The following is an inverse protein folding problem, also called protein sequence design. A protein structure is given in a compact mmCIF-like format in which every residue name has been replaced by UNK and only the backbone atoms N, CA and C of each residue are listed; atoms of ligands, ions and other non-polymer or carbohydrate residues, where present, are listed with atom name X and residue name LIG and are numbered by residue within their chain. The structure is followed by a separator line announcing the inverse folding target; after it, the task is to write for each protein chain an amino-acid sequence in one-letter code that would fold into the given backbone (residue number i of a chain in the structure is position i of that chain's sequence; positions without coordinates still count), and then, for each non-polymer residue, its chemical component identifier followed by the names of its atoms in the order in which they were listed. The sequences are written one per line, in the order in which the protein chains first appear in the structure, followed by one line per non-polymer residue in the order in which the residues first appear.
data_IF_106931988106
#
_entry.id   IF_106931988106
#
_cell.length_a   1.000
_cell.length_b   1.000
_cell.length_c   1.000
_cell.angle_alpha   90.00
_cell.angle_beta   90.00
_cell.angle_gamma   90.00
#
_symmetry.space_group_name_H-M   'P 1'
#
loop_
_entity.id
_entity.type
_entity.pdbx_description
1 polymer ?
#
# COMPACT_ATOMS: atom_id res chain seq x y z
N UNK A 1 -2.22 -4.81 28.57
CA UNK A 1 -3.63 -3.47 28.35
C UNK A 1 -4.31 -3.86 27.17
N UNK A 2 -5.31 -4.66 27.04
CA UNK A 2 -5.81 -4.94 25.68
C UNK A 2 -6.46 -3.72 24.95
N UNK A 3 -6.03 -3.62 23.74
CA UNK A 3 -6.98 -1.90 23.18
C UNK A 3 -8.34 -2.62 23.26
N UNK A 4 -8.92 -1.55 24.13
CA UNK A 4 -10.50 -1.31 24.07
C UNK A 4 -10.66 -0.62 22.65
N UNK A 5 -11.03 -1.99 22.04
CA UNK A 5 -11.99 -1.28 20.58
C UNK A 5 -12.89 -0.47 20.90
N UNK A 6 -13.13 0.86 21.25
CA UNK A 6 -14.25 1.65 21.03
C UNK A 6 -14.82 2.71 20.79
N UNK A 7 -13.71 2.67 19.36
CA UNK A 7 -14.38 3.13 17.49
C UNK A 7 -15.69 2.60 17.25
N UNK A 8 -16.43 3.19 16.81
CA UNK A 8 -18.02 2.97 16.24
C UNK A 8 -18.03 3.67 15.08
N UNK A 9 -19.17 3.28 14.36
CA UNK A 9 -19.53 3.72 13.21
C UNK A 9 -20.92 3.69 12.81
N UNK A 10 -21.15 4.92 12.93
CA UNK A 10 -22.56 5.12 12.64
C UNK A 10 -23.38 5.29 11.01
N UNK A 11 -23.80 4.92 10.35
CA UNK A 11 -24.51 4.65 9.03
C UNK A 11 -25.62 4.76 9.14
N UNK A 12 -26.10 5.64 8.41
CA UNK A 12 -27.71 5.28 7.79
C UNK A 12 -27.57 4.90 6.55
N UNK A 13 -29.24 3.49 6.97
CA UNK A 13 -29.02 2.67 5.61
C UNK A 13 -30.35 2.91 5.31
N UNK A 14 -31.19 2.78 4.05
CA UNK A 14 -32.20 2.66 4.23
C UNK A 14 -33.04 1.45 3.60
N UNK A 15 -34.18 1.03 4.23
CA UNK A 15 -34.99 -0.48 4.65
C UNK A 15 -34.54 -1.49 3.58
N UNK A 16 -34.78 -0.83 2.30
CA UNK A 16 -34.59 -1.64 1.40
C UNK A 16 -33.00 -2.28 1.14
N UNK A 17 -31.95 -1.36 1.70
CA UNK A 17 -30.58 -1.82 2.17
C UNK A 17 -29.84 -2.73 3.20
N UNK A 18 -31.27 -2.31 4.29
CA UNK A 18 -30.98 -3.12 5.21
C UNK A 18 -31.45 -4.95 4.97
N UNK A 19 -32.56 -4.71 4.48
CA UNK A 19 -33.07 -6.44 4.15
C UNK A 19 -32.10 -6.77 3.34
N UNK A 20 -31.63 -6.50 2.12
CA UNK A 20 -30.70 -6.94 1.68
C UNK A 20 -29.69 -7.31 2.10
N UNK A 21 -28.86 -6.39 3.14
CA UNK A 21 -27.71 -7.10 3.55
C UNK A 21 -28.14 -8.21 4.78
N UNK A 22 -29.28 -8.67 5.24
CA UNK A 22 -29.71 -9.22 6.49
C UNK A 22 -29.68 -10.42 5.60
N UNK A 23 -30.29 -10.51 4.11
CA UNK A 23 -30.30 -11.91 3.53
C UNK A 23 -28.65 -11.97 2.77
N UNK A 24 -28.15 -11.53 2.76
CA UNK A 24 -26.68 -11.68 2.38
C UNK A 24 -25.97 -12.74 3.43
N UNK A 25 -26.40 -11.91 4.73
CA UNK A 25 -25.24 -12.13 5.80
C UNK A 25 -26.16 -13.69 6.52
N UNK A 26 -27.78 -13.94 6.35
CA UNK A 26 -28.12 -15.21 6.50
C UNK A 26 -27.63 -16.77 5.50
N UNK A 27 -27.57 -15.89 3.99
CA UNK A 27 -26.42 -17.13 2.88
C UNK A 27 -25.40 -17.11 3.61
N UNK A 28 -24.34 -16.13 4.18
CA UNK A 28 -23.40 -16.51 4.28
C UNK A 28 -23.08 -16.82 5.51
N UNK A 29 -23.82 -17.69 6.25
CA UNK A 29 -23.95 -18.05 7.50
C UNK A 29 -22.98 -17.31 9.06
N UNK A 30 -23.20 -15.78 8.89
CA UNK A 30 -23.02 -14.86 9.76
C UNK A 30 -23.80 -15.08 11.02
N UNK A 31 -23.56 -15.17 12.00
CA UNK A 31 -24.05 -15.24 13.28
C UNK A 31 -24.55 -13.53 13.56
N UNK A 32 -24.03 -12.32 13.26
CA UNK A 32 -25.03 -11.39 13.40
C UNK A 32 -24.62 -10.55 11.91
N UNK A 33 -25.38 -9.60 11.74
CA UNK A 33 -25.38 -8.65 10.66
C UNK A 33 -24.48 -7.68 10.82
N UNK A 34 -23.97 -7.35 12.59
CA UNK A 34 -22.38 -6.32 12.48
C UNK A 34 -21.78 -7.10 12.35
N UNK A 35 -21.54 -8.44 12.38
CA UNK A 35 -19.91 -8.93 11.85
C UNK A 35 -19.95 -9.89 10.22
N UNK A 36 -21.16 -9.42 9.37
CA UNK A 36 -21.36 -9.51 8.30
C UNK A 36 -21.00 -8.21 7.77
N UNK A 37 -21.29 -6.95 8.17
CA UNK A 37 -21.05 -5.97 7.68
C UNK A 37 -19.45 -4.56 8.12
N UNK A 38 -18.81 -5.59 9.03
CA UNK A 38 -17.53 -5.72 9.34
C UNK A 38 -16.48 -6.11 8.72
N UNK A 39 -16.73 -7.76 8.17
CA UNK A 39 -16.55 -8.36 7.30
C UNK A 39 -16.00 -8.34 6.16
N UNK A 40 -17.53 -7.97 5.52
CA UNK A 40 -17.25 -6.74 4.09
C UNK A 40 -16.86 -5.95 3.91
N UNK A 41 -17.13 -4.56 4.61
CA UNK A 41 -15.92 -3.90 4.57
C UNK A 41 -14.78 -3.88 4.57
N UNK A 42 -13.93 -4.58 5.80
CA UNK A 42 -12.86 -5.24 5.80
C UNK A 42 -12.20 -5.74 4.73
N UNK A 43 -13.16 -6.92 3.87
CA UNK A 43 -12.77 -7.43 2.52
C UNK A 43 -12.43 -6.12 1.65
N UNK A 44 -13.88 -5.38 1.86
CA UNK A 44 -13.49 -4.41 0.25
C UNK A 44 -12.21 -3.39 0.47
N UNK A 45 -11.88 -3.01 1.79
CA UNK A 45 -10.78 -2.00 2.27
C UNK A 45 -9.50 -2.74 1.63
N UNK A 46 -9.57 -3.69 2.20
CA UNK A 46 -8.06 -4.90 1.88
C UNK A 46 -7.95 -4.73 0.38
N UNK A 47 -9.16 -4.82 -0.37
CA UNK A 47 -8.92 -5.21 -1.76
C UNK A 47 -8.47 -3.79 -2.65
N UNK A 48 -9.41 -3.12 -2.22
CA UNK A 48 -8.77 -1.60 -2.68
C UNK A 48 -7.12 -1.04 -2.28
N UNK A 49 -6.65 -1.47 -1.18
CA UNK A 49 -5.72 -1.31 -0.43
C UNK A 49 -4.57 -2.31 -1.87
N UNK A 50 -4.78 -3.19 -1.97
CA UNK A 50 -4.14 -3.91 -2.76
C UNK A 50 -3.92 -3.49 -4.03
N UNK A 51 -5.27 -3.45 -4.40
CA UNK A 51 -5.08 -2.94 -5.96
C UNK A 51 -4.53 -1.50 -6.10
N UNK A 52 -4.71 -0.71 -5.09
CA UNK A 52 -3.93 0.44 -5.58
C UNK A 52 -1.80 0.90 -5.00
N UNK A 53 -1.64 -0.67 -4.14
CA UNK A 53 -0.28 -0.45 -4.06
C UNK A 53 0.19 -1.51 -4.55
N UNK A 54 -0.12 -2.02 -6.17
CA UNK A 54 0.35 -2.96 -7.03
C UNK A 54 0.91 -2.10 -8.02
N UNK A 55 2.08 -2.07 -7.85
CA UNK A 55 2.98 -1.37 -9.00
C UNK A 55 3.21 -1.95 -10.44
N UNK A 56 2.63 -3.19 -10.47
CA UNK A 56 2.98 -3.85 -11.96
C UNK A 56 1.79 -4.02 -12.06
N UNK A 57 0.72 -3.74 -12.62
CA UNK A 57 -0.78 -3.62 -12.98
C UNK A 57 -0.76 -4.09 -14.30
N UNK A 58 -0.40 -3.77 -15.17
CA UNK A 58 -0.20 -4.20 -16.75
C UNK A 58 0.57 -5.41 -17.10
N UNK A 59 0.40 -6.56 -17.98
CA UNK A 59 1.35 -7.32 -18.00
C UNK A 59 2.31 -6.82 -18.69
N UNK A 60 2.47 -5.75 -19.55
CA UNK A 60 3.81 -5.27 -20.19
C UNK A 60 4.53 -4.62 -19.13
N UNK A 61 4.07 -4.21 -18.15
CA UNK A 61 4.58 -3.37 -17.04
C UNK A 61 5.69 -4.41 -16.31
N UNK A 62 4.95 -5.66 -16.05
CA UNK A 62 5.70 -6.31 -15.57
C UNK A 62 6.68 -7.50 -16.59
N UNK A 63 6.44 -7.38 -17.66
CA UNK A 63 7.80 -7.35 -19.11
C UNK A 63 8.39 -7.03 -18.98
N UNK A 64 8.59 -5.57 -19.29
CA UNK A 64 9.49 -4.57 -19.21
C UNK A 64 10.47 -4.40 -17.43
N UNK A 65 9.35 -4.80 -16.53
CA UNK A 65 10.60 -4.91 -15.18
C UNK A 65 11.13 -5.90 -15.39
N UNK A 66 10.44 -7.23 -16.01
CA UNK A 66 11.37 -8.54 -15.39
C UNK A 66 12.85 -8.51 -16.35
N UNK A 67 12.40 -7.99 -17.98
CA UNK A 67 13.45 -7.75 -18.54
C UNK A 67 14.44 -6.60 -18.29
N UNK A 68 13.93 -5.47 -17.38
CA UNK A 68 14.78 -4.23 -16.79
C UNK A 68 15.88 -4.95 -15.94
N UNK A 69 15.53 -6.17 -14.86
CA UNK A 69 15.89 -6.86 -14.21
C UNK A 69 16.86 -8.02 -14.94
N UNK A 70 16.88 -9.03 -15.95
CA UNK A 70 17.46 -9.46 -16.79
C UNK A 70 18.36 -8.90 -17.22
N UNK A 71 18.42 -7.86 -18.05
CA UNK A 71 19.35 -6.97 -19.07
C UNK A 71 19.27 -5.39 -18.50
N UNK A 72 19.88 -5.29 -17.35
CA UNK A 72 20.12 -4.03 -17.04
C UNK A 72 21.19 -3.04 -17.82
N UNK A 73 20.19 -2.11 -18.35
CA UNK A 73 20.69 -0.72 -19.11
C UNK A 73 21.64 0.08 -18.16
N UNK A 74 22.87 0.25 -18.93
CA UNK A 74 23.76 1.57 -18.56
C UNK A 74 23.07 2.82 -17.97
N UNK A 75 23.64 3.45 -16.68
CA UNK A 75 23.52 4.13 -16.11
C UNK A 75 23.47 5.42 -17.40
N UNK A 76 22.56 5.87 -17.27
CA UNK A 76 22.71 7.65 -18.62
C UNK A 76 23.96 8.33 -17.67
N UNK A 77 24.12 9.81 -18.62
CA UNK A 77 25.15 10.45 -18.01
C UNK A 77 24.14 11.21 -16.82
N UNK A 78 22.57 11.45 -16.93
CA UNK A 78 22.07 12.41 -15.92
C UNK A 78 22.37 11.61 -14.19
N UNK A 79 22.24 10.05 -14.52
CA UNK A 79 22.44 9.21 -13.25
C UNK A 79 23.77 9.48 -12.94
N UNK A 80 25.08 9.23 -13.95
CA UNK A 80 26.08 9.20 -13.40
C UNK A 80 26.89 10.91 -12.59
N UNK A 81 26.28 11.77 -13.09
CA UNK A 81 26.36 13.06 -12.75
C UNK A 81 25.66 13.23 -11.63
N UNK A 82 24.79 12.37 -11.17
CA UNK A 82 23.70 12.58 -9.90
C UNK A 82 24.86 11.51 -8.71
N UNK A 83 25.02 11.14 -9.09
CA UNK A 83 26.00 10.25 -8.15
C UNK A 83 27.39 10.40 -8.12
N UNK A 84 28.37 11.30 -9.15
CA UNK A 84 29.63 12.32 -8.93
C UNK A 84 28.70 13.09 -7.68
N UNK A 85 28.01 13.79 -7.77
CA UNK A 85 27.39 14.98 -6.81
C UNK A 85 27.01 14.27 -5.87
N UNK A 86 26.98 13.08 -5.24
CA UNK A 86 27.04 12.40 -4.36
C UNK A 86 27.64 12.23 -3.50
N UNK A 87 28.73 11.72 -4.05
CA UNK A 87 30.19 11.10 -3.64
C UNK A 87 30.56 12.51 -3.11
N UNK A 88 31.26 13.55 -4.15
CA UNK A 88 31.26 14.80 -3.64
C UNK A 88 30.56 15.50 -2.13
N UNK A 89 29.12 15.31 -1.81
CA UNK A 89 28.30 15.71 -0.72
C UNK A 89 29.05 14.80 0.31
N UNK A 90 29.36 13.49 0.13
CA UNK A 90 29.47 12.47 1.49
C UNK A 90 31.50 12.82 1.68
N UNK A 91 31.77 13.33 0.60
CA UNK A 91 33.65 13.57 0.88
C UNK A 91 33.33 14.73 1.86
N UNK A 92 32.85 15.99 1.36
CA UNK A 92 32.85 17.08 1.75
C UNK A 92 32.10 17.09 3.20
N UNK A 93 31.28 16.49 3.45
CA UNK A 93 30.65 15.66 4.75
C UNK A 93 31.50 14.90 5.74
N UNK A 94 32.64 14.25 5.15
CA UNK A 94 33.45 13.54 6.31
C UNK A 94 34.92 14.60 6.38
N UNK A 95 35.14 15.46 5.59
CA UNK A 95 36.12 16.28 5.90
C UNK A 95 36.08 17.63 6.46
N UNK A 96 34.93 17.83 6.86
CA UNK A 96 34.64 18.27 7.97
C UNK A 96 34.78 17.66 9.53
N UNK A 97 34.68 16.69 9.67
CA UNK A 97 35.13 15.99 10.99
C UNK A 97 36.52 16.26 11.54
N UNK A 98 37.42 16.95 10.97
CA UNK A 98 39.15 16.22 10.94
C UNK A 98 39.52 17.53 11.22
N UNK A 99 38.67 18.69 11.37
CA UNK A 99 39.27 20.50 11.35
C UNK A 99 39.12 20.44 13.36
N UNK A 100 39.11 19.72 14.11
CA UNK A 100 38.79 19.82 15.18
C UNK A 100 39.52 18.97 16.99
N UNK A 101 40.62 19.18 16.18
CA UNK A 101 41.66 18.60 17.61
C UNK A 101 42.60 20.18 18.15
#
# INVERSE_FOLDING_TARGET
MGVLVNDRIDVRISKEQKELVKYASSLSGFKSLSEFIVFCISKEAKSIISENNKILKSLEDKKIFVDTILNPAEPNSNLQRAHEKYINFLKDSNGNKNIKR
#
